data_IF_853712266307
#
_entry.id   IF_853712266307
#
_cell.length_a   1.000
_cell.length_b   1.000
_cell.length_c   1.000
_cell.angle_alpha   90.00
_cell.angle_beta   90.00
_cell.angle_gamma   90.00
#
_symmetry.space_group_name_H-M   'P 1'
#
loop_
_entity.id
_entity.type
_entity.pdbx_description
1 polymer ?
#
# COMPACT_ATOMS: atom_id res chain seq x y z
N UNK A 1 31.63 19.77 4.37
CA UNK A 1 30.16 18.98 3.71
C UNK A 1 30.81 18.41 2.09
N UNK A 2 30.65 16.96 1.85
CA UNK A 2 31.08 16.28 1.03
C UNK A 2 28.89 16.29 0.21
N UNK A 3 28.92 15.92 -0.70
CA UNK A 3 27.56 15.65 -0.93
C UNK A 3 27.20 14.18 -0.62
N UNK A 4 28.08 13.54 -0.50
CA UNK A 4 27.69 12.31 0.58
C UNK A 4 26.85 12.64 1.83
N UNK A 5 27.63 13.34 2.29
CA UNK A 5 27.29 13.95 3.53
C UNK A 5 25.81 14.63 3.94
N UNK A 6 25.87 15.43 2.73
CA UNK A 6 24.79 15.84 2.30
C UNK A 6 23.50 15.46 2.03
N UNK A 7 23.35 14.18 1.23
CA UNK A 7 22.58 13.28 0.97
C UNK A 7 22.13 12.30 1.71
N UNK A 8 23.01 11.73 2.94
CA UNK A 8 22.71 11.14 4.38
C UNK A 8 22.18 11.70 4.95
N UNK A 9 22.27 13.16 5.49
CA UNK A 9 21.80 14.47 6.66
C UNK A 9 20.48 14.75 5.83
N UNK A 10 20.23 14.99 4.63
CA UNK A 10 18.90 15.01 3.98
C UNK A 10 17.79 13.84 4.06
N UNK A 11 18.34 12.91 3.80
CA UNK A 11 17.88 11.37 4.16
C UNK A 11 17.32 10.84 5.47
N UNK A 12 17.86 11.02 6.58
CA UNK A 12 17.80 11.15 7.59
C UNK A 12 16.53 12.35 7.96
N UNK A 13 16.81 13.67 7.93
CA UNK A 13 16.23 14.63 7.99
C UNK A 13 14.34 14.13 7.42
N UNK A 14 14.10 13.29 6.71
CA UNK A 14 13.08 12.88 5.60
C UNK A 14 12.77 12.19 6.54
N UNK A 15 13.06 10.92 6.78
CA UNK A 15 12.80 9.92 8.01
C UNK A 15 12.30 10.60 9.01
N UNK A 16 13.11 11.44 9.49
CA UNK A 16 12.50 12.19 11.06
C UNK A 16 10.87 13.41 10.52
N UNK A 17 11.03 13.16 9.44
CA UNK A 17 9.59 13.96 9.07
C UNK A 17 8.49 12.84 8.84
N UNK A 18 8.67 11.91 8.62
CA UNK A 18 7.98 10.38 8.47
C UNK A 18 7.00 10.06 9.83
N UNK A 19 8.33 10.30 10.52
CA UNK A 19 7.74 10.30 12.72
C UNK A 19 6.90 10.91 12.62
N UNK A 20 7.31 12.11 12.30
CA UNK A 20 6.11 13.48 12.83
C UNK A 20 5.04 13.26 11.94
N UNK A 21 4.97 13.19 10.91
CA UNK A 21 3.73 12.73 10.38
C UNK A 21 2.89 11.41 10.44
N UNK A 22 3.61 10.33 11.13
CA UNK A 22 3.12 8.93 11.78
C UNK A 22 2.39 9.50 13.65
N UNK A 23 3.28 10.77 13.88
CA UNK A 23 2.75 10.99 15.37
C UNK A 23 1.32 11.53 14.94
N UNK A 24 0.98 12.66 14.26
CA UNK A 24 -0.12 13.61 13.49
C UNK A 24 -1.26 12.49 13.31
N UNK A 25 -0.47 11.41 12.05
CA UNK A 25 -1.54 10.82 12.03
C UNK A 25 -2.19 9.71 12.95
N UNK A 26 -1.37 9.06 14.18
CA UNK A 26 -2.34 8.84 15.44
C UNK A 26 -2.75 10.01 15.71
N UNK A 27 -2.03 10.94 16.34
CA UNK A 27 -3.05 11.98 17.21
C UNK A 27 -4.67 11.95 16.07
N UNK A 28 -4.51 11.83 15.14
CA UNK A 28 -5.89 12.38 14.03
C UNK A 28 -6.56 10.93 14.36
N UNK A 29 -6.07 9.52 14.40
CA UNK A 29 -7.22 8.87 14.19
C UNK A 29 -7.41 8.33 15.61
N UNK A 30 -6.86 8.84 16.63
CA UNK A 30 -7.58 8.87 18.23
C UNK A 30 -8.57 9.62 18.29
N UNK A 31 -8.51 11.03 17.95
CA UNK A 31 -9.52 12.04 17.64
C UNK A 31 -11.25 11.39 17.01
N UNK A 32 -10.36 10.56 15.79
CA UNK A 32 -11.74 9.67 15.07
C UNK A 32 -12.18 8.67 15.97
N UNK A 33 -11.36 8.29 16.97
CA UNK A 33 -12.16 7.15 17.58
C UNK A 33 -12.78 7.56 18.85
N UNK A 34 -12.34 9.01 19.00
CA UNK A 34 -12.86 9.51 20.36
C UNK A 34 -14.19 10.17 19.88
N UNK A 35 -14.31 10.79 18.65
CA UNK A 35 -15.64 11.08 18.30
C UNK A 35 -16.43 9.93 17.88
N UNK A 36 -17.63 9.17 18.96
CA UNK A 36 -18.32 8.09 18.48
C UNK A 36 -19.41 7.90 16.76
N UNK A 37 -18.59 7.26 16.28
CA UNK A 37 -19.26 7.33 14.52
C UNK A 37 -21.25 7.32 14.64
N UNK A 38 -21.24 7.27 13.56
CA UNK A 38 -22.56 8.13 13.12
C UNK A 38 -23.91 6.86 13.55
N UNK A 39 -24.89 6.99 13.61
CA UNK A 39 -25.96 6.70 14.05
C UNK A 39 -26.29 5.41 13.29
N UNK A 40 -25.43 4.73 12.06
CA UNK A 40 -25.60 3.47 11.54
C UNK A 40 -24.23 2.97 11.53
N UNK A 41 -23.25 3.42 12.29
CA UNK A 41 -22.00 3.48 13.29
C UNK A 41 -20.35 3.03 11.92
N UNK A 42 -20.71 3.32 10.83
CA UNK A 42 -19.60 3.08 10.31
C UNK A 42 -18.33 3.60 9.64
N UNK A 43 -17.26 3.15 9.98
CA UNK A 43 -15.67 3.83 9.46
C UNK A 43 -15.41 3.73 8.44
N UNK A 44 -14.84 4.70 7.57
CA UNK A 44 -14.67 4.56 6.25
C UNK A 44 -13.17 3.42 6.32
N UNK A 45 -12.25 3.71 7.33
CA UNK A 45 -10.89 3.15 7.56
C UNK A 45 -11.30 2.31 8.96
N UNK A 46 -11.28 0.66 8.77
CA UNK A 46 -11.50 0.18 10.08
C UNK A 46 -9.58 -0.14 10.74
N UNK A 47 -8.78 0.47 9.99
CA UNK A 47 -7.36 0.06 10.68
C UNK A 47 -6.19 1.02 10.30
N UNK A 48 -5.96 1.19 11.30
CA UNK A 48 -4.94 2.93 10.98
C UNK A 48 -3.98 2.45 10.28
N UNK A 49 -3.24 1.21 9.38
CA UNK A 49 -2.53 1.21 8.63
C UNK A 49 -3.10 1.58 7.08
N UNK A 50 -4.37 1.39 7.19
CA UNK A 50 -5.14 1.87 6.07
C UNK A 50 -5.17 3.76 5.71
N UNK A 51 -5.39 4.16 6.99
CA UNK A 51 -5.37 5.98 7.47
C UNK A 51 -3.63 6.18 7.06
N UNK A 52 -3.24 5.65 7.54
CA UNK A 52 -1.39 6.00 7.11
C UNK A 52 -0.26 4.84 7.67
N UNK A 53 0.31 4.17 6.09
CA UNK A 53 1.26 3.51 6.14
C UNK A 53 2.55 3.91 6.19
N UNK A 54 3.08 3.68 7.80
CA UNK A 54 4.44 4.33 7.83
C UNK A 54 5.35 3.72 7.16
N UNK A 55 5.59 2.02 6.97
CA UNK A 55 6.58 1.42 6.16
C UNK A 55 6.49 2.15 4.66
N UNK A 56 5.35 2.29 4.08
CA UNK A 56 5.40 2.34 2.85
C UNK A 56 6.04 4.36 2.64
N UNK A 57 5.65 4.76 3.48
CA UNK A 57 6.50 6.24 3.54
C UNK A 57 7.60 6.23 4.02
N UNK A 58 8.67 5.34 4.97
CA UNK A 58 9.58 5.58 4.55
C UNK A 58 10.45 4.40 3.48
N UNK A 59 9.38 3.76 3.19
CA UNK A 59 9.90 3.25 1.67
C UNK A 59 10.20 4.02 0.94
N UNK A 60 9.25 5.18 0.51
CA UNK A 60 9.29 5.88 0.00
C UNK A 60 10.66 7.22 0.07
N UNK A 61 10.87 7.51 0.81
CA UNK A 61 12.12 8.20 1.19
C UNK A 61 13.15 7.15 0.92
N UNK A 62 13.51 5.81 1.64
CA UNK A 62 14.50 4.98 1.33
C UNK A 62 14.87 4.75 -0.37
N UNK A 63 13.63 4.55 -1.22
CA UNK A 63 13.56 4.52 -2.31
C UNK A 63 14.09 5.90 -3.34
N UNK A 64 14.35 7.18 -2.73
CA UNK A 64 14.76 8.35 -3.13
C UNK A 64 16.30 8.41 -3.00
N UNK A 65 16.68 8.23 -1.78
CA UNK A 65 18.48 8.32 -1.46
C UNK A 65 19.18 6.93 -1.83
N UNK A 66 18.86 5.85 -2.20
CA UNK A 66 19.12 4.43 -2.10
C UNK A 66 18.67 3.69 -3.03
N UNK A 67 19.58 3.91 -4.66
CA UNK A 67 18.86 3.36 -5.67
C UNK A 67 18.63 1.80 -6.00
N UNK A 68 19.73 1.08 -4.97
CA UNK A 68 19.31 -0.24 -5.06
C UNK A 68 18.40 -0.52 -3.83
N UNK A 69 17.54 0.30 -2.97
CA UNK A 69 16.94 0.11 -2.16
C UNK A 69 15.63 -1.10 -2.61
N UNK A 70 15.47 -2.09 -1.37
CA UNK A 70 13.92 -3.01 -1.66
C UNK A 70 13.33 -3.35 -0.51
N UNK A 71 12.60 -2.62 -0.77
CA UNK A 71 11.07 -2.41 0.45
C UNK A 71 10.99 -4.18 1.25
N UNK A 72 11.55 -4.53 1.96
CA UNK A 72 11.33 -5.55 3.32
C UNK A 72 9.62 -5.75 3.17
N UNK A 73 8.55 -5.35 2.73
CA UNK A 73 7.57 -5.99 2.78
C UNK A 73 7.11 -5.04 1.78
N UNK A 74 7.19 -5.69 0.71
CA UNK A 74 6.61 -5.52 -0.55
C UNK A 74 5.00 -6.25 -0.51
N UNK A 75 4.33 -5.78 0.52
CA UNK A 75 3.06 -6.14 0.17
C UNK A 75 2.33 -5.19 -1.49
N UNK A 76 2.55 -6.16 -2.12
CA UNK A 76 2.64 -5.44 -4.08
C UNK A 76 1.09 -5.06 -3.56
N UNK A 77 1.21 -4.03 -4.22
CA UNK A 77 0.05 -3.37 -4.88
C UNK A 77 -1.46 -4.73 -5.60
N UNK A 78 -0.21 -5.64 -6.00
CA UNK A 78 -0.89 -6.62 -6.68
C UNK A 78 -1.66 -7.64 -5.85
N UNK A 79 -1.21 -7.52 -4.34
CA UNK A 79 -2.32 -8.66 -3.50
C UNK A 79 -3.86 -8.10 -3.26
N UNK A 80 -4.14 -6.78 -3.12
CA UNK A 80 -5.71 -6.60 -3.39
C UNK A 80 -5.43 -6.47 -4.98
N UNK A 81 -5.73 -7.88 -5.34
CA UNK A 81 -6.98 -8.05 -6.32
C UNK A 81 -8.07 -7.62 -6.05
N UNK A 82 -8.52 -7.20 -6.96
CA UNK A 82 -9.69 -6.47 -6.97
C UNK A 82 -10.96 -8.27 -7.18
N UNK A 83 -12.21 -8.17 -6.12
CA UNK A 83 -12.68 -9.48 -6.41
C UNK A 83 -13.26 -9.29 -8.01
N UNK A 84 -13.27 -8.41 -8.59
CA UNK A 84 -13.30 -8.34 -10.07
C UNK A 84 -12.32 -9.39 -10.92
N UNK A 85 -11.01 -8.47 -10.76
CA UNK A 85 -10.03 -9.32 -10.71
C UNK A 85 -9.34 -10.42 -10.48
N UNK A 86 -9.84 -11.29 -9.56
CA UNK A 86 -9.90 -12.45 -9.00
C UNK A 86 -10.75 -13.28 -10.28
N UNK A 87 -12.15 -13.04 -10.01
CA UNK A 87 -13.18 -13.41 -11.03
C UNK A 87 -12.94 -13.88 -12.65
N UNK A 88 -12.01 -12.61 -13.11
CA UNK A 88 -11.33 -12.44 -14.29
C UNK A 88 -10.15 -13.51 -14.55
N UNK A 89 -9.17 -13.46 -13.44
CA UNK A 89 -8.44 -14.37 -14.08
C UNK A 89 -8.67 -16.00 -13.44
N UNK A 90 -9.77 -16.39 -12.95
CA UNK A 90 -10.91 -17.61 -12.72
C UNK A 90 -11.15 -18.16 -14.10
N UNK A 91 -12.07 -16.76 -14.98
CA UNK A 91 -12.46 -17.33 -16.13
C UNK A 91 -11.96 -17.40 -17.08
N UNK A 92 -10.33 -16.51 -17.38
CA UNK A 92 -9.27 -16.86 -18.29
C UNK A 92 -8.92 -18.79 -18.17
N UNK A 93 -8.80 -18.70 -16.54
CA UNK A 93 -7.67 -20.14 -16.72
C UNK A 93 -8.82 -21.67 -16.94
N UNK A 94 -9.78 -20.96 -16.19
CA UNK A 94 -11.28 -21.86 -16.94
C UNK A 94 -11.41 -22.52 -18.14
N UNK A 95 -11.13 -21.38 -18.90
CA UNK A 95 -11.05 -21.45 -20.46
C UNK A 95 -10.14 -21.71 -21.01
N UNK A 96 -9.07 -21.98 -20.63
CA UNK A 96 -7.67 -22.05 -20.75
C UNK A 96 -7.89 -24.21 -21.02
N UNK A 97 -8.63 -24.65 -19.57
CA UNK A 97 -8.52 -26.03 -19.56
C UNK A 97 -9.46 -26.17 -20.26
N UNK A 98 -10.70 -25.86 -20.72
CA UNK A 98 -11.71 -26.32 -21.01
C UNK A 98 -11.67 -25.29 -22.59
N UNK A 99 -10.89 -25.44 -23.48
CA UNK A 99 -11.09 -24.92 -25.20
C UNK A 99 -12.02 -25.18 -25.50
N UNK A 100 -13.22 -24.47 -26.13
CA UNK A 100 -14.38 -24.84 -26.75
C UNK A 100 -13.46 -25.86 -27.99
N UNK A 101 -14.63 -26.99 -27.94
CA UNK A 101 -14.28 -27.76 -28.99
C UNK A 101 -15.16 -27.23 -30.18
N UNK A 102 -14.07 -26.61 -30.86
CA UNK A 102 -14.63 -26.31 -32.48
C UNK A 102 -15.31 -27.74 -32.99
N UNK A 103 -17.00 -27.47 -32.95
CA UNK A 103 -17.75 -28.39 -34.13
C UNK A 103 -17.03 -27.82 -35.19
N UNK A 104 -16.64 -29.22 -35.39
CA UNK A 104 -16.40 -29.42 -36.72
C UNK A 104 -17.37 -29.66 -37.63
N UNK A 105 -18.17 -28.89 -38.60
CA UNK A 105 -19.26 -29.64 -39.35
C UNK A 105 -19.05 -29.94 -39.87
N UNK A 106 -18.88 -31.23 -40.50
CA UNK A 106 -18.36 -32.01 -41.63
C UNK A 106 -19.55 -31.89 -42.55
#
# INVERSE_FOLDING_TARGET
MTIAEYELRMEAYNLKQVEKQYDTATSAWMNRNAQAFDKDGNAVFTDFNDFFDKQEAIDQVRSTFEPDYKPLNSKSKQDHMSKQDIMIKRIKEYQKLHPRKETTNE
#
